data_IF_274314252895
#
_entry.id   IF_274314252895
#
_cell.length_a   1.000
_cell.length_b   1.000
_cell.length_c   1.000
_cell.angle_alpha   90.00
_cell.angle_beta   90.00
_cell.angle_gamma   90.00
#
_symmetry.space_group_name_H-M   'P 1'
#
loop_
_entity.id
_entity.type
_entity.pdbx_description
1 polymer ?
#
# COMPACT_ATOMS: atom_id res chain seq x y z
N UNK A 1 -10.27 7.19 -1.40
CA UNK A 1 -10.70 7.69 -1.08
C UNK A 1 -10.58 7.46 0.62
N UNK A 2 -11.31 6.31 0.75
CA UNK A 2 -10.91 5.56 2.29
C UNK A 2 -9.82 6.00 2.88
N UNK A 3 -8.44 4.96 2.12
CA UNK A 3 -7.13 4.88 3.07
C UNK A 3 -6.64 6.47 2.81
N UNK A 4 -6.47 7.20 1.96
CA UNK A 4 -6.72 8.74 1.56
C UNK A 4 -7.10 9.36 2.93
N UNK A 5 -7.92 9.23 3.25
CA UNK A 5 -8.81 10.12 4.33
C UNK A 5 -8.11 9.45 5.78
N UNK A 6 -7.98 8.50 5.87
CA UNK A 6 -7.44 7.81 6.77
C UNK A 6 -5.90 8.18 7.19
N UNK A 7 -5.35 7.93 6.12
CA UNK A 7 -3.98 8.27 6.26
C UNK A 7 -3.73 9.96 6.66
N UNK A 8 -4.24 10.72 6.09
CA UNK A 8 -4.75 12.24 6.31
C UNK A 8 -5.11 12.41 7.85
N UNK A 9 -5.96 11.45 8.26
CA UNK A 9 -6.56 11.91 9.89
C UNK A 9 -5.96 11.64 10.47
N UNK A 10 -5.03 10.14 10.27
CA UNK A 10 -4.14 9.70 11.40
C UNK A 10 -2.57 10.98 10.78
N UNK A 11 -2.66 11.51 10.35
CA UNK A 11 -1.29 12.89 10.40
C UNK A 11 -0.25 12.57 9.34
N UNK A 12 -0.39 11.20 8.91
CA UNK A 12 0.80 10.64 8.17
C UNK A 12 0.81 11.27 6.61
N UNK A 13 2.18 11.82 6.35
CA UNK A 13 2.53 12.39 5.24
C UNK A 13 2.70 11.12 4.51
N UNK A 14 1.81 11.34 3.47
CA UNK A 14 1.92 10.21 2.34
C UNK A 14 1.63 10.78 1.00
N UNK A 15 2.53 10.33 -0.09
CA UNK A 15 2.36 10.18 -1.73
C UNK A 15 1.50 9.23 -2.09
N UNK A 16 0.40 10.12 -2.97
CA UNK A 16 -0.25 9.00 -3.85
C UNK A 16 -0.33 8.62 -5.00
N UNK A 17 -0.33 7.47 -5.61
CA UNK A 17 -0.33 7.32 -6.95
C UNK A 17 1.30 7.51 -7.32
N UNK A 18 2.19 7.47 -6.30
CA UNK A 18 3.64 7.07 -6.60
C UNK A 18 4.56 6.54 -7.43
N UNK A 19 5.17 6.97 -8.43
CA UNK A 19 6.50 6.35 -9.12
C UNK A 19 6.99 4.86 -8.32
N UNK A 20 7.17 3.91 -8.74
CA UNK A 20 8.02 3.25 -7.98
C UNK A 20 9.12 3.47 -8.66
N UNK A 21 10.92 3.24 -8.15
CA UNK A 21 11.75 4.06 -8.62
C UNK A 21 12.57 2.93 -8.98
N UNK A 22 11.85 2.31 -10.08
CA UNK A 22 12.37 1.14 -10.83
C UNK A 22 12.25 1.82 -12.45
N UNK A 23 12.98 0.83 -13.49
CA UNK A 23 12.94 1.40 -14.91
C UNK A 23 11.17 1.50 -15.73
N UNK A 24 10.61 0.38 -14.87
CA UNK A 24 9.37 -0.15 -15.44
C UNK A 24 8.22 1.52 -15.05
N UNK A 25 7.37 1.81 -15.67
CA UNK A 25 6.43 3.11 -15.12
C UNK A 25 5.29 1.95 -14.48
N UNK A 26 5.84 1.99 -13.45
CA UNK A 26 4.65 0.81 -11.74
C UNK A 26 4.83 2.38 -10.98
N UNK A 27 3.57 2.56 -10.36
CA UNK A 27 3.17 3.53 -9.09
C UNK A 27 2.26 2.67 -8.41
N UNK A 28 2.59 2.92 -6.91
CA UNK A 28 1.99 2.72 -6.24
C UNK A 28 0.49 3.28 -5.52
N UNK A 29 -0.64 3.33 -5.20
CA UNK A 29 -1.74 3.80 -4.92
C UNK A 29 -0.61 4.70 -3.33
N UNK A 30 0.26 4.47 -2.63
CA UNK A 30 0.29 5.13 -1.45
C UNK A 30 1.84 4.58 -1.21
N UNK A 31 2.37 6.03 -0.50
CA UNK A 31 3.60 5.64 -0.24
C UNK A 31 3.61 6.39 1.43
N UNK A 32 4.29 5.93 2.07
CA UNK A 32 4.47 6.83 3.34
C UNK A 32 5.98 6.84 3.43
N UNK A 33 6.84 7.87 3.46
CA UNK A 33 8.15 8.31 3.32
C UNK A 33 8.81 8.18 4.87
N UNK A 34 8.13 8.22 6.27
CA UNK A 34 8.49 8.01 7.15
C UNK A 34 8.98 6.38 7.44
N UNK A 35 8.52 5.38 6.99
CA UNK A 35 8.64 3.93 6.99
C UNK A 35 9.15 3.67 5.82
N UNK A 36 9.24 4.51 4.94
CA UNK A 36 9.54 4.10 3.24
C UNK A 36 8.96 2.37 2.73
N UNK A 37 7.44 2.58 3.21
CA UNK A 37 6.81 2.01 2.77
C UNK A 37 5.62 2.16 2.02
N UNK A 38 5.33 1.35 1.33
CA UNK A 38 4.48 1.33 0.17
C UNK A 38 3.15 0.74 0.20
N UNK A 39 2.00 1.11 -0.12
CA UNK A 39 0.48 0.69 0.41
C UNK A 39 -0.04 0.47 -1.18
N UNK A 40 -0.92 -0.51 -0.87
CA UNK A 40 -1.76 -1.07 -2.61
C UNK A 40 -2.77 -1.81 -1.60
N UNK A 41 -3.50 -1.54 -2.79
CA UNK A 41 -5.43 -2.02 -2.68
C UNK A 41 -5.82 -3.00 -3.48
N UNK A 42 -6.12 -3.92 -3.28
CA UNK A 42 -6.22 -5.06 -4.33
C UNK A 42 -7.68 -5.57 -4.26
N UNK A 43 -8.84 -4.82 -4.76
CA UNK A 43 -10.32 -4.47 -4.59
C UNK A 43 -10.75 -5.32 -5.66
N UNK A 44 -10.11 -6.19 -7.06
CA UNK A 44 -10.65 -6.80 -8.10
C UNK A 44 -10.07 -8.29 -8.14
N UNK A 45 -9.83 -9.32 -7.01
CA UNK A 45 -9.36 -10.32 -7.08
C UNK A 45 -10.19 -10.99 -7.80
N UNK A 46 -10.95 -10.93 -8.56
CA UNK A 46 -12.03 -12.23 -9.54
C UNK A 46 -11.43 -12.04 -10.57
N UNK A 47 -11.36 -10.99 -10.99
CA UNK A 47 -10.38 -11.14 -12.53
C UNK A 47 -9.13 -11.17 -13.04
N UNK A 48 -8.89 -12.80 -13.66
CA UNK A 48 -7.88 -13.51 -14.03
C UNK A 48 -6.90 -12.36 -14.50
N UNK A 49 -7.07 -11.33 -15.18
CA UNK A 49 -6.13 -9.92 -15.84
C UNK A 49 -5.12 -9.46 -14.59
N UNK A 50 -6.03 -9.05 -13.52
CA UNK A 50 -6.00 -8.61 -12.39
C UNK A 50 -5.06 -9.72 -11.61
N UNK A 51 -5.23 -10.74 -11.28
CA UNK A 51 -4.03 -11.71 -10.45
C UNK A 51 -2.83 -11.68 -11.18
N UNK A 52 -3.01 -11.77 -12.67
CA UNK A 52 -1.33 -11.48 -13.00
C UNK A 52 -0.78 -10.60 -12.89
N UNK A 53 -1.24 -9.10 -12.89
CA UNK A 53 -0.20 -7.80 -12.53
C UNK A 53 -0.43 -7.64 -11.34
N UNK A 54 -1.47 -7.89 -10.55
CA UNK A 54 -0.86 -8.12 -8.87
C UNK A 54 0.36 -8.97 -8.74
N UNK A 55 0.52 -10.22 -9.09
CA UNK A 55 1.36 -11.36 -9.16
C UNK A 55 2.85 -10.27 -9.54
N UNK A 56 2.90 -9.67 -10.96
CA UNK A 56 4.01 -9.00 -11.53
C UNK A 56 4.16 -7.85 -10.25
N UNK A 57 3.37 -7.18 -9.85
CA UNK A 57 3.78 -6.12 -8.76
C UNK A 57 4.13 -6.71 -7.82
N UNK A 58 3.43 -7.53 -7.33
CA UNK A 58 4.51 -8.50 -5.89
C UNK A 58 5.64 -8.72 -5.97
N UNK A 59 6.01 -9.20 -7.54
CA UNK A 59 7.42 -9.55 -8.02
C UNK A 59 8.52 -8.72 -7.92
N UNK A 60 8.13 -7.56 -8.33
CA UNK A 60 8.59 -6.28 -8.23
C UNK A 60 9.35 -5.52 -6.50
N UNK A 61 7.84 -5.45 -5.80
CA UNK A 61 8.24 -5.08 -4.95
C UNK A 61 9.02 -6.29 -3.99
N UNK A 62 9.02 -7.41 -3.97
CA UNK A 62 10.47 -8.24 -3.44
C UNK A 62 11.35 -8.68 -3.88
N UNK A 63 11.76 -8.17 -5.64
CA UNK A 63 12.51 -8.22 -6.61
C UNK A 63 13.61 -7.11 -5.97
N UNK A 64 13.18 -6.22 -5.25
CA UNK A 64 14.09 -4.74 -4.89
C UNK A 64 13.78 -4.00 -3.43
N UNK A 65 12.98 -5.37 -3.02
CA UNK A 65 13.14 -5.37 -1.46
C UNK A 65 12.23 -4.03 -0.96
N UNK A 66 11.15 -3.52 -1.46
CA UNK A 66 10.45 -2.91 -0.80
C UNK A 66 9.35 -3.41 0.17
N UNK A 67 9.95 -2.49 1.41
CA UNK A 67 8.37 -2.56 2.25
C UNK A 67 7.13 -2.46 1.53
N UNK A 68 5.47 -3.44 1.74
CA UNK A 68 4.40 -3.23 1.04
C UNK A 68 3.57 -3.29 2.20
N UNK A 69 2.57 -2.96 2.11
CA UNK A 69 1.02 -3.15 2.67
C UNK A 69 0.43 -3.66 1.97
N UNK A 70 -0.17 -4.78 1.87
CA UNK A 70 -1.26 -5.09 0.80
C UNK A 70 -2.50 -4.71 1.74
N UNK A 71 -2.97 -4.19 1.47
CA UNK A 71 -4.83 -4.22 1.40
C UNK A 71 -5.73 -4.66 0.56
N UNK A 72 -6.95 -4.86 1.42
CA UNK A 72 -8.31 -5.90 0.56
C UNK A 72 -9.49 -4.85 1.17
N UNK A 73 -10.30 -5.52 0.11
CA UNK A 73 -12.00 -4.82 0.68
C UNK A 73 -12.51 -5.08 2.04
N UNK A 74 -11.41 -6.65 2.95
CA UNK A 74 -12.22 -6.58 4.43
C UNK A 74 -11.17 -5.74 4.99
N UNK A 75 -9.78 -5.52 4.60
CA UNK A 75 -9.18 -4.24 5.56
C UNK A 75 -9.46 -3.26 5.08
N UNK A 76 -9.94 -2.79 4.03
CA UNK A 76 -10.33 -1.48 3.60
C UNK A 76 -11.92 -0.55 4.63
N UNK A 77 -12.55 -2.04 5.10
CA UNK A 77 -13.82 -1.77 5.45
C UNK A 77 -13.74 -2.10 7.40
N UNK A 78 -12.21 -2.05 7.79
CA UNK A 78 -11.88 -2.22 8.81
C UNK A 78 -10.70 -1.52 9.37
N UNK A 79 -9.96 -0.49 8.17
CA UNK A 79 -8.82 0.39 8.43
C UNK A 79 -8.56 0.80 9.89
N UNK A 80 -9.09 0.92 10.67
CA UNK A 80 -8.44 1.72 12.18
C UNK A 80 -7.99 0.73 12.99
N UNK A 81 -8.18 -0.65 12.65
CA UNK A 81 -8.38 -1.73 13.57
C UNK A 81 -6.74 -2.51 12.72
N UNK A 82 -6.84 -2.40 11.32
CA UNK A 82 -5.92 -3.03 10.48
C UNK A 82 -4.04 -2.30 10.41
N UNK A 83 -4.93 -1.06 10.16
CA UNK A 83 -3.89 -0.41 9.16
C UNK A 83 -2.94 0.78 10.10
N UNK A 84 -3.22 0.83 11.58
CA UNK A 84 -2.40 0.77 12.61
C UNK A 84 -1.09 0.02 12.95
N UNK A 85 -1.81 -1.38 12.70
CA UNK A 85 -0.47 -2.59 13.30
C UNK A 85 0.37 -3.12 12.09
N UNK A 86 -0.46 -2.88 10.52
CA UNK A 86 0.26 -2.84 9.57
C UNK A 86 1.34 -2.16 9.56
N UNK A 87 0.76 -0.68 10.13
CA UNK A 87 2.08 0.52 9.79
C UNK A 87 3.04 -0.14 10.86
N UNK A 88 2.82 -0.14 12.05
CA UNK A 88 3.50 -0.19 12.90
C UNK A 88 4.69 -1.08 13.22
N UNK A 89 4.83 -2.66 12.14
CA UNK A 89 5.50 -3.22 11.71
C UNK A 89 6.49 -2.73 10.85
N UNK A 90 5.72 -1.97 9.99
CA UNK A 90 7.11 -1.42 9.63
C UNK A 90 7.95 0.45 10.28
N UNK A 91 7.79 0.24 11.45
CA UNK A 91 8.29 1.42 12.21
C UNK A 91 7.38 2.64 11.89
N UNK A 92 6.45 2.35 11.68
CA UNK A 92 5.59 4.00 11.52
C UNK A 92 4.13 4.10 12.00
N UNK A 93 4.37 5.19 13.15
CA UNK A 93 3.35 5.00 14.19
C UNK A 93 2.26 6.10 14.39
N UNK A 94 1.02 5.34 13.72
CA UNK A 94 -0.39 6.04 14.45
C UNK A 94 -0.71 6.56 15.24
N UNK A 95 -1.54 7.56 15.88
CA UNK A 95 -2.12 7.79 17.18
C UNK A 95 -2.60 6.40 18.16
#
# INVERSE_FOLDING_TARGET
>A
MLIDNWLYMAELVHAYERKLPVEEDLYCDFYIPTGKVYLEYWGLENDPQYRERKAKKIEIYKKYGFKLIELNDTDVANLDDVLPRKLLQHGVQSY
#
